data_IF_197824636184
#
_entry.id   IF_197824636184
#
_cell.length_a   1.000
_cell.length_b   1.000
_cell.length_c   1.000
_cell.angle_alpha   90.00
_cell.angle_beta   90.00
_cell.angle_gamma   90.00
#
_symmetry.space_group_name_H-M   'P 1'
#
loop_
_entity.id
_entity.type
_entity.pdbx_description
1 polymer ?
#
# COMPACT_ATOMS: atom_id res chain seq x y z
N UNK A 1 -15.29 18.62 -3.89
CA UNK A 1 -15.26 19.56 -4.95
C UNK A 1 -13.45 18.99 -5.68
N UNK A 2 -13.50 18.46 -6.91
CA UNK A 2 -12.75 17.63 -7.41
C UNK A 2 -11.54 18.66 -7.81
N UNK A 3 -10.61 18.82 -7.56
CA UNK A 3 -9.18 19.79 -7.76
C UNK A 3 -8.24 19.31 -8.87
N UNK A 4 -7.55 19.96 -9.83
CA UNK A 4 -6.64 19.10 -10.17
C UNK A 4 -5.70 19.07 -9.45
N UNK A 5 -5.16 17.49 -9.68
CA UNK A 5 -3.91 16.78 -9.23
C UNK A 5 -3.27 15.87 -9.50
N UNK A 6 -2.07 15.52 -9.32
CA UNK A 6 -1.07 14.67 -10.35
C UNK A 6 -1.17 13.29 -9.79
N UNK A 7 -2.37 12.83 -9.05
CA UNK A 7 -2.32 11.01 -9.07
C UNK A 7 -3.27 10.93 -10.50
N UNK A 8 -2.79 9.69 -11.47
CA UNK A 8 -3.16 9.40 -12.06
C UNK A 8 -4.26 7.82 -12.11
N UNK A 9 -5.46 8.49 -12.61
CA UNK A 9 -6.48 7.30 -12.85
C UNK A 9 -7.36 7.04 -11.61
N UNK A 10 -7.32 8.32 -10.85
CA UNK A 10 -7.73 8.36 -9.54
C UNK A 10 -8.96 9.71 -10.00
N UNK A 11 -10.13 10.19 -9.10
CA UNK A 11 -10.23 11.39 -9.05
C UNK A 11 -10.98 12.34 -10.18
N UNK A 12 -11.66 11.26 -10.74
CA UNK A 12 -12.50 11.79 -12.16
C UNK A 12 -13.62 12.91 -11.34
N UNK A 13 -14.23 13.26 -12.25
CA UNK A 13 -14.91 13.90 -12.28
C UNK A 13 -16.79 13.59 -11.98
N UNK A 14 -16.03 12.30 -12.20
CA UNK A 14 -17.94 11.29 -11.76
C UNK A 14 -17.32 10.27 -10.24
N UNK A 15 -17.97 9.77 -9.79
CA UNK A 15 -18.12 8.70 -8.64
C UNK A 15 -17.95 7.50 -9.29
N UNK A 16 -17.43 6.44 -9.86
CA UNK A 16 -17.44 4.93 -10.51
C UNK A 16 -18.95 4.21 -9.75
N UNK A 17 -20.01 3.49 -10.79
CA UNK A 17 -20.90 2.72 -10.10
C UNK A 17 -20.66 2.09 -9.11
N UNK A 18 -19.20 1.10 -9.33
CA UNK A 18 -19.00 0.10 -8.61
C UNK A 18 -18.59 1.09 -6.81
N UNK A 19 -18.41 2.22 -6.69
CA UNK A 19 -18.50 2.98 -5.59
C UNK A 19 -19.52 3.01 -5.03
N UNK A 20 -20.17 2.75 -3.44
CA UNK A 20 -21.05 2.62 -2.54
C UNK A 20 -20.72 3.57 -1.47
N UNK A 21 -20.94 5.29 -1.76
CA UNK A 21 -20.59 5.61 -1.01
C UNK A 21 -21.13 5.65 0.66
N UNK A 22 -22.27 5.22 0.83
CA UNK A 22 -22.99 4.54 1.93
C UNK A 22 -22.67 2.95 2.43
N UNK A 23 -21.14 2.75 1.85
CA UNK A 23 -20.76 1.29 2.68
C UNK A 23 -18.70 2.11 2.95
N UNK A 24 -18.84 2.96 2.90
CA UNK A 24 -18.08 3.99 3.61
C UNK A 24 -17.83 4.60 4.65
N UNK A 25 -17.07 4.19 6.04
CA UNK A 25 -17.28 4.70 7.14
C UNK A 25 -16.39 5.95 6.92
N UNK A 26 -15.32 6.27 6.18
CA UNK A 26 -14.69 7.65 6.17
C UNK A 26 -13.95 7.67 4.87
N UNK A 27 -14.07 9.11 4.55
CA UNK A 27 -13.09 9.16 3.53
C UNK A 27 -11.72 10.16 4.13
N UNK A 28 -10.77 9.71 3.38
CA UNK A 28 -9.62 10.29 3.92
C UNK A 28 -8.92 11.58 2.50
N UNK A 29 -8.51 12.64 2.48
CA UNK A 29 -7.92 13.43 2.19
C UNK A 29 -6.77 13.23 1.90
N UNK A 30 -5.50 13.43 0.98
CA UNK A 30 -4.25 13.28 1.01
C UNK A 30 -4.03 14.23 -0.33
N UNK A 31 -3.16 15.11 -0.10
CA UNK A 31 -2.46 15.87 -0.74
C UNK A 31 -1.11 14.95 -2.06
N UNK A 32 -1.20 15.37 -3.22
CA UNK A 32 -0.85 14.69 -4.15
C UNK A 32 0.91 14.64 -4.41
N UNK A 33 1.25 15.71 -3.54
CA UNK A 33 2.38 16.67 -3.52
C UNK A 33 3.23 15.23 -2.40
N UNK A 34 2.25 15.39 -0.99
CA UNK A 34 2.70 14.43 -0.30
C UNK A 34 2.75 12.75 -0.53
N UNK A 35 1.69 12.38 -0.86
CA UNK A 35 1.91 11.08 -1.93
C UNK A 35 2.81 10.98 -2.89
N UNK A 36 3.49 11.85 -3.93
CA UNK A 36 4.52 11.52 -4.47
C UNK A 36 5.81 11.36 -3.90
N UNK A 37 5.85 12.21 -2.51
CA UNK A 37 6.90 12.36 -1.87
C UNK A 37 6.90 10.69 -0.86
N UNK A 38 5.95 10.42 -0.75
CA UNK A 38 5.61 9.18 0.24
C UNK A 38 6.12 8.13 -0.61
N UNK A 39 5.86 7.98 -1.90
CA UNK A 39 6.11 7.29 -3.14
C UNK A 39 7.68 6.94 -3.17
N UNK A 40 8.03 8.10 -3.17
CA UNK A 40 9.71 8.50 -3.13
C UNK A 40 10.45 7.61 -2.10
N UNK A 41 9.78 7.97 -0.93
CA UNK A 41 10.80 7.25 0.28
C UNK A 41 10.25 5.87 0.12
N UNK A 42 9.01 5.56 -0.04
CA UNK A 42 9.14 3.90 0.17
C UNK A 42 10.26 3.39 -1.34
N UNK A 43 10.48 3.98 -1.97
CA UNK A 43 11.40 3.13 -2.91
C UNK A 43 12.49 3.66 -2.51
N UNK A 44 13.06 4.46 -2.13
CA UNK A 44 14.03 5.49 -1.72
C UNK A 44 15.06 4.31 -0.45
N UNK A 45 14.39 4.39 0.43
CA UNK A 45 14.29 3.51 1.84
C UNK A 45 14.21 1.79 2.16
N UNK A 46 13.22 1.92 1.14
CA UNK A 46 12.54 0.44 1.46
C UNK A 46 12.71 -0.46 0.36
N UNK A 47 13.00 0.32 -0.82
CA UNK A 47 13.43 -0.52 -2.26
C UNK A 47 11.96 -0.79 -2.67
N UNK A 48 10.70 -0.11 -2.24
CA UNK A 48 9.14 -0.86 -2.54
C UNK A 48 8.80 0.30 -3.66
N UNK A 49 9.37 0.22 -5.31
CA UNK A 49 9.01 0.83 -6.29
C UNK A 49 7.39 0.90 -6.73
N UNK A 50 6.87 1.70 -6.01
CA UNK A 50 5.28 2.18 -6.15
C UNK A 50 4.97 2.82 -6.70
N UNK A 51 3.51 2.93 -7.14
CA UNK A 51 2.67 3.90 -7.97
C UNK A 51 2.40 5.34 -7.04
N UNK A 52 2.27 6.69 -7.29
CA UNK A 52 2.18 7.54 -6.34
C UNK A 52 0.55 7.49 -6.01
N UNK A 53 -0.21 6.73 -6.19
CA UNK A 53 -1.49 6.77 -5.37
C UNK A 53 -1.49 5.67 -3.91
N UNK A 54 -0.26 4.79 -4.04
CA UNK A 54 0.77 3.72 -3.35
C UNK A 54 0.60 4.65 -1.89
N UNK A 55 1.44 5.21 -2.56
CA UNK A 55 1.92 7.01 -1.72
C UNK A 55 0.72 7.66 -0.50
N UNK A 56 -0.28 7.39 -1.24
CA UNK A 56 -1.43 8.34 -0.84
C UNK A 56 -2.23 7.22 -0.03
N UNK A 57 -2.04 6.31 -0.40
CA UNK A 57 -2.69 5.03 0.24
C UNK A 57 -2.28 4.79 1.58
N UNK A 58 -0.72 5.06 1.54
CA UNK A 58 0.19 4.59 2.90
C UNK A 58 -0.67 5.61 4.18
N UNK A 59 -0.18 6.66 3.09
CA UNK A 59 -0.78 8.02 4.03
C UNK A 59 -1.82 7.80 4.81
N UNK A 60 -2.69 8.11 4.11
CA UNK A 60 -4.40 7.57 4.95
C UNK A 60 -4.39 6.67 5.84
N UNK A 61 -3.58 5.33 5.60
CA UNK A 61 -3.64 4.19 6.54
C UNK A 61 -3.17 4.71 7.54
N UNK A 62 -1.63 5.59 7.93
CA UNK A 62 -1.32 6.18 8.97
C UNK A 62 -2.20 7.33 9.69
N UNK A 63 -2.78 8.16 8.97
CA UNK A 63 -3.98 9.14 9.36
C UNK A 63 -4.81 8.39 10.36
N UNK A 64 -5.11 6.78 9.92
CA UNK A 64 -6.50 6.21 10.45
C UNK A 64 -5.91 5.33 11.29
N UNK A 65 -4.43 5.27 11.88
CA UNK A 65 -3.86 4.25 12.34
C UNK A 65 -3.52 5.05 13.45
N UNK A 66 -3.24 6.59 13.23
CA UNK A 66 -3.04 7.78 14.45
C UNK A 66 -4.98 8.03 15.26
N UNK A 67 -6.15 7.98 14.78
CA UNK A 67 -7.48 8.00 15.06
C UNK A 67 -7.66 6.32 15.69
N UNK A 68 -7.32 5.73 15.38
CA UNK A 68 -8.02 4.31 15.87
C UNK A 68 -6.78 3.99 17.24
N UNK A 69 -5.36 4.53 17.12
CA UNK A 69 -4.39 4.71 18.39
C UNK A 69 -3.20 3.32 17.74
N UNK A 70 -2.67 3.19 18.34
CA UNK A 70 -1.46 2.06 18.67
C UNK A 70 -1.52 0.46 18.44
N UNK A 71 -2.37 0.10 18.60
CA UNK A 71 -2.95 -1.22 18.85
C UNK A 71 -3.90 -1.46 18.05
N UNK A 72 -4.58 -0.95 16.90
CA UNK A 72 -4.96 -0.82 15.64
C UNK A 72 -4.13 -1.43 14.52
N UNK A 73 -5.03 -2.98 13.82
CA UNK A 73 -4.05 -3.22 12.42
C UNK A 73 -4.82 -2.24 11.58
N UNK A 74 -3.91 -1.71 10.78
CA UNK A 74 -4.27 -1.02 9.49
C UNK A 74 -3.96 -1.77 7.90
N UNK A 75 -4.93 -2.27 7.06
CA UNK A 75 -4.69 -2.84 5.88
C UNK A 75 -4.57 -2.11 4.65
N UNK A 76 -3.76 -1.74 3.96
CA UNK A 76 -3.93 -1.06 2.56
C UNK A 76 -3.26 -1.52 1.35
N UNK A 77 -3.43 -1.11 0.37
CA UNK A 77 -2.73 -1.89 -0.65
C UNK A 77 -2.10 -0.98 -1.64
N UNK A 78 -1.13 -1.33 -2.31
CA UNK A 78 -0.10 -0.96 -3.17
C UNK A 78 -0.61 -1.39 -4.61
N UNK A 79 -1.74 -0.55 -5.24
CA UNK A 79 -2.03 -1.08 -6.25
C UNK A 79 -1.06 -1.50 -7.44
N UNK A 80 -0.27 -0.41 -7.74
CA UNK A 80 0.64 -0.77 -9.08
C UNK A 80 2.00 -0.10 -8.36
N UNK A 81 2.99 -0.33 -9.69
CA UNK A 81 4.82 -0.24 -9.32
C UNK A 81 4.79 1.02 -10.23
N UNK A 82 6.03 1.57 -9.93
CA UNK A 82 6.84 2.81 -9.89
C UNK A 82 6.52 2.99 -11.76
N UNK A 83 7.11 1.80 -11.82
CA UNK A 83 6.90 1.70 -13.53
C UNK A 83 6.31 2.59 -14.56
N UNK A 84 5.05 2.62 -14.08
CA UNK A 84 4.24 3.35 -14.88
C UNK A 84 4.23 4.57 -15.22
N UNK A 85 5.15 5.21 -13.90
CA UNK A 85 5.01 6.63 -13.24
C UNK A 85 5.91 7.26 -14.09
N UNK A 86 7.70 6.99 -15.00
CA UNK A 86 8.82 7.66 -15.23
C UNK A 86 8.60 8.37 -15.63
N UNK A 87 7.89 9.02 -16.85
CA UNK A 87 7.65 10.08 -17.42
C UNK A 87 6.89 11.03 -16.42
N UNK A 88 6.11 11.08 -15.23
CA UNK A 88 5.51 11.47 -14.70
C UNK A 88 6.52 12.94 -13.55
N UNK A 89 5.66 13.12 -12.63
CA UNK A 89 6.47 14.02 -11.64
C UNK A 89 7.08 12.77 -10.35
N UNK A 90 6.53 11.51 -10.39
CA UNK A 90 7.13 10.65 -9.17
C UNK A 90 8.90 10.87 -9.37
N UNK A 91 9.45 10.63 -10.59
CA UNK A 91 11.15 10.98 -10.48
C UNK A 91 11.51 12.48 -10.42
N UNK A 92 10.66 13.13 -10.38
CA UNK A 92 11.03 14.77 -9.95
C UNK A 92 11.27 15.54 -8.90
N UNK A 93 11.99 16.41 -8.39
CA UNK A 93 12.10 16.85 -7.21
C UNK A 93 11.11 17.25 -6.38
N UNK A 94 10.01 16.47 -5.47
CA UNK A 94 9.03 16.94 -4.86
C UNK A 94 9.45 17.68 -3.67
N UNK A 95 8.88 18.83 -3.63
CA UNK A 95 9.51 20.08 -2.55
C UNK A 95 8.42 19.57 -1.06
N UNK A 96 8.87 19.57 0.00
CA UNK A 96 8.52 19.62 1.48
C UNK A 96 7.16 20.87 1.56
N UNK A 97 6.53 20.47 2.09
CA UNK A 97 5.44 21.56 2.06
C UNK A 97 5.35 21.55 3.60
N UNK A 98 4.61 22.28 4.79
CA UNK A 98 4.96 22.12 6.18
C UNK A 98 3.57 21.34 6.81
N UNK A 99 2.66 21.21 5.44
CA UNK A 99 1.58 20.46 5.82
C UNK A 99 1.68 19.39 5.52
N UNK A 100 2.39 18.75 4.67
CA UNK A 100 2.70 17.29 4.64
C UNK A 100 3.14 16.21 5.50
N UNK A 101 2.70 15.37 5.62
CA UNK A 101 2.83 14.39 6.77
C UNK A 101 4.48 13.19 6.22
N UNK A 102 4.55 13.23 4.79
CA UNK A 102 5.41 12.14 4.69
C UNK A 102 7.14 12.32 5.11
N UNK A 103 7.21 13.75 5.03
CA UNK A 103 8.42 13.92 5.99
C UNK A 103 9.41 13.88 7.21
N UNK A 104 7.35 13.60 7.87
CA UNK A 104 7.47 13.27 9.76
C UNK A 104 7.46 11.89 9.63
N UNK A 105 7.87 10.79 8.51
CA UNK A 105 7.64 9.85 8.44
C UNK A 105 9.06 8.77 8.48
N UNK A 106 8.87 7.98 9.71
CA UNK A 106 10.37 7.32 9.72
C UNK A 106 9.61 6.06 9.04
N UNK A 107 10.32 5.78 7.81
CA UNK A 107 10.00 3.96 7.72
C UNK A 107 11.29 3.30 8.58
N UNK A 108 10.71 2.37 9.42
CA UNK A 108 12.02 1.51 9.43
C UNK A 108 12.25 0.19 8.80
N UNK A 109 11.28 -0.72 8.90
CA UNK A 109 11.18 -1.57 7.82
C UNK A 109 10.29 -2.67 7.44
N UNK A 110 9.74 -3.63 6.60
CA UNK A 110 8.58 -4.60 6.16
C UNK A 110 9.42 -5.76 6.22
N UNK A 111 8.43 -6.57 6.28
CA UNK A 111 8.58 -8.06 6.20
C UNK A 111 7.27 -8.70 4.77
N UNK A 112 8.20 -9.34 3.87
CA UNK A 112 7.58 -9.69 2.71
C UNK A 112 7.30 -10.91 2.54
N UNK A 113 5.89 -11.29 2.60
CA UNK A 113 5.56 -12.68 2.34
C UNK A 113 4.82 -13.16 0.84
N UNK A 114 5.64 -13.66 0.33
CA UNK A 114 4.78 -14.38 -1.26
C UNK A 114 3.97 -15.28 -0.81
N UNK A 115 2.53 -14.97 -1.20
CA UNK A 115 1.67 -15.86 -1.30
C UNK A 115 1.73 -16.87 -2.49
N UNK A 116 2.62 -17.85 -2.31
CA UNK A 116 2.82 -18.63 -4.23
C UNK A 116 1.78 -19.95 -3.95
N UNK A 117 0.45 -19.41 -4.06
CA UNK A 117 -0.42 -20.91 -4.19
C UNK A 117 -0.69 -21.38 -5.25
N UNK A 118 -0.12 -20.61 -6.49
CA UNK A 118 -0.47 -21.34 -8.06
C UNK A 118 0.68 -22.01 -8.11
N UNK A 119 1.15 -22.07 -7.58
CA UNK A 119 2.55 -22.71 -8.36
C UNK A 119 3.31 -23.62 -7.21
N UNK A 120 3.00 -24.11 -6.26
CA UNK A 120 3.16 -25.06 -5.12
C UNK A 120 2.00 -26.51 -5.74
N UNK A 121 2.93 -27.38 -6.07
CA UNK A 121 3.18 -28.53 -6.52
C UNK A 121 2.86 -29.72 -5.61
N UNK A 122 3.68 -29.29 -4.60
CA UNK A 122 3.55 -30.41 -3.05
C UNK A 122 3.25 -29.15 -1.60
N UNK A 123 2.08 -29.54 -1.57
CA UNK A 123 1.24 -28.44 -0.25
C UNK A 123 2.28 -28.21 1.00
N UNK A 124 3.38 -29.64 1.34
CA UNK A 124 4.00 -30.09 2.48
C UNK A 124 5.19 -29.18 2.50
N UNK A 125 5.85 -29.06 1.27
CA UNK A 125 7.14 -28.37 0.82
C UNK A 125 7.06 -26.83 1.51
N UNK A 126 5.37 -26.66 0.68
CA UNK A 126 5.14 -24.96 1.10
C UNK A 126 5.27 -24.50 2.62
N UNK A 127 5.04 -24.90 3.50
CA UNK A 127 4.78 -25.14 4.96
C UNK A 127 6.52 -24.83 5.64
N UNK A 128 7.35 -26.12 4.87
CA UNK A 128 8.57 -26.20 5.50
C UNK A 128 9.71 -24.70 5.07
N UNK A 129 8.72 -24.51 3.42
CA UNK A 129 9.87 -23.72 2.92
C UNK A 129 9.84 -22.06 3.73
N UNK A 130 8.08 -21.94 4.26
CA UNK A 130 7.78 -20.31 4.79
C UNK A 130 8.76 -20.55 6.05
N UNK A 131 8.40 -21.78 6.91
CA UNK A 131 9.44 -21.85 8.17
C UNK A 131 10.70 -21.70 8.47
N UNK A 132 11.75 -22.15 6.46
CA UNK A 132 13.05 -21.98 6.72
C UNK A 132 13.41 -20.51 6.02
N UNK A 133 12.51 -19.75 5.86
CA UNK A 133 12.36 -18.20 5.65
C UNK A 133 12.17 -17.60 7.17
N UNK A 134 12.52 -18.31 8.49
CA UNK A 134 12.70 -17.54 9.26
C UNK A 134 11.43 -16.79 9.84
N UNK A 135 10.28 -16.81 9.42
CA UNK A 135 9.27 -15.60 9.33
C UNK A 135 8.57 -16.13 10.90
N UNK A 136 8.11 -15.07 11.39
CA UNK A 136 6.86 -15.50 12.80
C UNK A 136 6.45 -16.49 12.73
N UNK A 137 5.67 -17.05 13.68
CA UNK A 137 4.14 -18.48 13.33
C UNK A 137 2.92 -17.27 12.30
N UNK A 138 3.46 -17.04 10.78
CA UNK A 138 2.01 -16.07 10.39
C UNK A 138 1.18 -16.61 10.23
N UNK A 139 -0.11 -16.92 10.69
CA UNK A 139 -1.33 -17.21 10.57
C UNK A 139 -1.29 -17.54 8.88
N UNK A 140 -0.90 -18.14 8.01
CA UNK A 140 -1.27 -18.32 6.86
C UNK A 140 -2.66 -19.25 6.79
N UNK A 141 -3.30 -18.57 6.21
CA UNK A 141 -5.08 -19.32 5.97
C UNK A 141 -4.60 -20.33 5.81
N UNK A 142 -5.65 -21.70 5.58
CA UNK A 142 -5.07 -23.02 4.86
C UNK A 142 -4.87 -23.15 3.87
N UNK A 143 -4.33 -23.46 3.34
CA UNK A 143 -3.95 -23.81 1.15
C UNK A 143 -5.13 -24.69 1.16
N UNK A 144 -6.07 -23.84 0.05
CA UNK A 144 -7.31 -24.40 -0.32
C UNK A 144 -7.28 -25.25 -0.68
N UNK A 145 -6.16 -26.40 -0.94
CA UNK A 145 -5.76 -27.62 -1.57
C UNK A 145 -5.78 -28.71 -0.55
N UNK A 146 -5.91 -28.71 0.71
CA UNK A 146 -5.48 -29.17 2.08
C UNK A 146 -6.69 -30.12 2.23
N UNK A 147 -8.17 -28.93 1.96
CA UNK A 147 -9.21 -29.30 2.30
C UNK A 147 -10.52 -29.96 0.85
N UNK A 148 -9.59 -30.03 0.03
CA UNK A 148 -10.23 -31.20 -1.34
C UNK A 148 -9.63 -32.81 -0.92
N UNK A 149 -11.17 -33.77 -0.68
CA UNK A 149 -10.89 -35.18 -0.67
C UNK A 149 -10.00 -35.75 -1.43
#
# INVERSE_FOLDING_TARGET
KVGKHRIQGISDEFIPAVVKLEELDAIIDVDDGDAIRMAQQLAAQLGLGVGISSGGNFLAALKVQEELGPEAVVATVFPDSNKKYLSTDLLRDEPARPDHLAPEVDLQSFDACKRVCHTCCEPEDCVERIRGLGGPDLLLPPCPRREAP
#
